data_IF_874910630988
#
_entry.id   IF_874910630988
#
_cell.length_a   1.000
_cell.length_b   1.000
_cell.length_c   1.000
_cell.angle_alpha   90.00
_cell.angle_beta   90.00
_cell.angle_gamma   90.00
#
_symmetry.space_group_name_H-M   'P 1'
#
loop_
_entity.id
_entity.type
_entity.pdbx_description
1 polymer ?
#
# COMPACT_ATOMS: atom_id res chain seq x y z
N UNK A 1 -25.61 25.21 -85.14
CA UNK A 1 -24.96 24.23 -83.98
C UNK A 1 -24.41 24.86 -82.99
N UNK A 2 -25.39 24.21 -82.23
CA UNK A 2 -26.10 24.84 -80.64
C UNK A 2 -24.94 25.29 -79.02
N UNK A 3 -25.01 26.22 -78.63
CA UNK A 3 -25.79 26.55 -77.70
C UNK A 3 -25.29 26.18 -76.49
N UNK A 4 -24.57 26.63 -75.44
CA UNK A 4 -25.02 27.72 -74.79
C UNK A 4 -24.83 27.84 -73.20
N UNK A 5 -24.23 28.94 -73.02
CA UNK A 5 -24.03 30.63 -71.59
C UNK A 5 -24.70 29.40 -70.64
N UNK A 6 -24.03 29.66 -69.18
CA UNK A 6 -24.23 30.98 -68.61
C UNK A 6 -23.23 30.54 -67.02
N UNK A 7 -22.40 31.62 -66.61
CA UNK A 7 -22.80 32.82 -65.79
C UNK A 7 -23.44 32.13 -64.10
N UNK A 8 -22.59 32.49 -63.30
CA UNK A 8 -22.45 33.54 -62.03
C UNK A 8 -23.47 33.34 -60.84
N UNK A 9 -22.59 33.54 -60.07
CA UNK A 9 -23.06 34.02 -58.65
C UNK A 9 -23.22 32.89 -57.25
N UNK A 10 -22.67 33.48 -56.18
CA UNK A 10 -21.77 34.20 -55.09
C UNK A 10 -21.69 33.76 -53.93
N UNK A 11 -20.75 34.42 -52.87
CA UNK A 11 -20.44 34.68 -51.78
C UNK A 11 -20.75 33.77 -50.98
N UNK A 12 -19.92 34.21 -49.35
CA UNK A 12 -19.88 34.00 -48.32
C UNK A 12 -19.78 32.19 -47.89
N UNK A 13 -18.57 31.41 -47.03
CA UNK A 13 -18.00 32.33 -46.15
C UNK A 13 -17.65 31.63 -44.74
N UNK A 14 -16.87 32.26 -43.99
CA UNK A 14 -16.14 31.28 -42.46
C UNK A 14 -15.65 30.35 -42.60
N UNK A 15 -14.21 30.46 -42.36
CA UNK A 15 -13.59 29.59 -40.81
C UNK A 15 -13.33 28.44 -41.34
N UNK A 16 -12.19 27.63 -41.75
CA UNK A 16 -11.62 26.67 -41.43
C UNK A 16 -10.26 26.69 -40.26
N UNK A 17 -11.06 26.98 -39.08
CA UNK A 17 -9.87 27.19 -37.89
C UNK A 17 -8.93 25.78 -38.22
N UNK A 18 -7.79 25.53 -38.60
CA UNK A 18 -7.18 24.19 -38.27
C UNK A 18 -7.23 23.38 -36.82
N UNK A 19 -7.89 22.73 -36.74
CA UNK A 19 -8.26 22.45 -35.08
C UNK A 19 -6.42 21.40 -35.17
N UNK A 20 -5.44 22.31 -34.58
CA UNK A 20 -4.62 21.95 -33.83
C UNK A 20 -4.99 20.36 -32.54
N UNK A 21 -5.16 18.89 -33.44
CA UNK A 21 -5.50 18.30 -32.61
C UNK A 21 -3.96 17.99 -31.42
N UNK A 22 -4.06 18.82 -30.20
CA UNK A 22 -3.09 18.61 -29.26
C UNK A 22 -3.63 17.31 -28.90
N UNK A 23 -2.36 16.17 -28.91
CA UNK A 23 -2.27 14.49 -28.23
C UNK A 23 -1.88 15.05 -26.96
N UNK A 24 -3.08 15.23 -25.93
CA UNK A 24 -2.90 14.87 -24.88
C UNK A 24 -2.72 13.48 -24.48
N UNK A 25 -0.73 13.71 -23.95
CA UNK A 25 -0.40 12.38 -23.90
C UNK A 25 -0.98 11.84 -22.75
N UNK A 26 -1.92 10.77 -22.89
CA UNK A 26 -2.57 10.42 -21.62
C UNK A 26 -1.14 9.55 -20.88
N UNK A 27 -1.32 10.60 -19.80
CA UNK A 27 -0.06 9.56 -18.82
C UNK A 27 -0.16 8.03 -17.95
N UNK A 28 1.04 7.35 -18.85
CA UNK A 28 0.34 6.08 -18.55
C UNK A 28 0.03 5.99 -17.23
N UNK A 29 -0.98 4.93 -16.98
CA UNK A 29 -1.49 4.66 -15.60
C UNK A 29 -0.26 4.12 -14.85
N UNK A 30 0.03 4.22 -14.19
CA UNK A 30 0.96 4.10 -13.32
C UNK A 30 0.34 2.58 -12.64
N UNK A 31 0.88 1.58 -12.91
CA UNK A 31 0.67 0.00 -12.47
C UNK A 31 1.07 0.10 -11.05
N UNK A 32 0.51 -0.09 -10.31
CA UNK A 32 0.10 -0.74 -8.66
C UNK A 32 1.05 -1.33 -8.29
N UNK A 33 1.92 -0.96 -7.11
CA UNK A 33 3.16 -1.40 -6.65
C UNK A 33 3.30 -0.74 -5.29
N UNK A 34 4.44 -1.33 -4.43
CA UNK A 34 5.08 -1.04 -3.12
C UNK A 34 5.14 0.36 -3.14
N UNK A 35 4.92 1.15 -2.45
CA UNK A 35 5.62 2.09 -2.30
C UNK A 35 5.57 2.93 -0.52
N UNK A 36 7.11 3.06 -0.60
CA UNK A 36 8.24 3.28 0.51
C UNK A 36 7.64 4.69 1.67
N UNK A 37 6.71 4.55 2.52
CA UNK A 37 6.64 5.63 3.11
C UNK A 37 7.14 5.92 4.35
N UNK A 38 7.85 4.84 5.20
CA UNK A 38 8.43 5.20 6.31
C UNK A 38 9.70 5.10 5.40
N UNK A 39 10.98 5.73 5.63
CA UNK A 39 12.86 5.50 5.27
C UNK A 39 13.42 5.37 6.64
N UNK A 40 13.84 4.23 7.24
CA UNK A 40 15.03 4.15 8.03
C UNK A 40 16.64 4.88 7.31
N UNK A 41 16.74 4.89 8.06
CA UNK A 41 18.28 5.76 7.55
C UNK A 41 19.61 5.50 7.73
N UNK A 42 21.40 5.85 7.30
CA UNK A 42 22.08 4.84 7.95
C UNK A 42 22.73 5.96 9.35
N UNK A 43 22.14 6.73 9.38
CA UNK A 43 22.16 7.54 10.63
C UNK A 43 21.26 7.64 11.94
N UNK A 44 20.38 5.91 11.62
CA UNK A 44 19.20 6.00 12.24
C UNK A 44 18.31 7.07 12.78
N UNK A 45 18.27 7.70 12.06
CA UNK A 45 16.88 8.68 11.19
C UNK A 45 15.66 7.85 10.73
N UNK A 46 14.56 8.32 11.37
CA UNK A 46 13.39 8.42 10.77
C UNK A 46 12.59 9.42 9.43
N UNK A 47 12.51 9.23 8.54
CA UNK A 47 11.60 10.09 7.40
C UNK A 47 10.32 9.14 6.58
N UNK A 48 9.63 10.36 6.85
CA UNK A 48 8.63 9.86 6.43
C UNK A 48 8.02 10.60 5.04
N UNK A 49 8.03 9.74 4.32
CA UNK A 49 7.72 10.46 2.78
C UNK A 49 5.63 10.72 2.58
N UNK A 50 5.50 12.19 3.65
CA UNK A 50 4.23 12.44 3.37
C UNK A 50 3.73 12.41 2.32
N UNK A 51 4.49 13.13 1.01
CA UNK A 51 4.00 13.60 -0.16
C UNK A 51 3.20 11.45 -0.75
N UNK A 52 4.20 10.95 -0.82
CA UNK A 52 3.81 9.69 -1.11
C UNK A 52 2.29 9.40 -0.41
N UNK A 53 2.21 9.41 0.71
CA UNK A 53 1.12 9.14 1.62
C UNK A 53 -0.30 9.54 1.61
N UNK A 54 -0.19 10.91 1.03
CA UNK A 54 -0.70 12.09 0.90
C UNK A 54 -1.37 11.53 -0.16
N UNK A 55 -0.77 11.41 -1.74
CA UNK A 55 -0.77 10.68 -2.68
C UNK A 55 -2.27 9.72 -2.38
N UNK A 56 -1.41 8.85 -1.96
CA UNK A 56 -2.33 7.23 -1.60
C UNK A 56 -3.76 7.79 -0.82
N UNK A 57 -3.94 7.94 0.27
CA UNK A 57 -4.85 7.85 1.30
C UNK A 57 -5.72 9.72 1.40
N UNK A 58 -5.46 10.59 0.79
CA UNK A 58 -6.13 11.47 0.40
C UNK A 58 -6.78 11.81 -0.85
N UNK A 59 -6.31 10.93 -1.89
CA UNK A 59 -7.34 10.80 -3.07
C UNK A 59 -9.08 10.87 -2.73
N UNK A 60 -9.72 11.64 -3.28
CA UNK A 60 -11.00 11.76 -3.53
C UNK A 60 -12.20 10.45 -3.08
N UNK A 61 -11.86 9.52 -3.86
CA UNK A 61 -12.42 8.56 -3.83
C UNK A 61 -11.92 7.54 -2.37
N UNK A 62 -11.00 7.69 -1.66
CA UNK A 62 -10.94 7.04 -0.69
C UNK A 62 -10.86 7.87 1.06
N UNK A 63 -10.50 9.27 0.85
CA UNK A 63 -10.18 10.69 1.90
C UNK A 63 -10.86 10.34 2.83
N UNK A 64 -12.43 10.01 2.90
CA UNK A 64 -13.76 9.69 3.67
C UNK A 64 -14.31 8.90 4.10
N UNK A 65 -13.20 7.65 3.76
CA UNK A 65 -14.03 6.19 4.39
C UNK A 65 -13.18 5.77 5.79
N UNK A 66 -13.97 4.96 6.34
CA UNK A 66 -13.21 4.24 7.43
C UNK A 66 -12.29 3.05 6.84
N UNK A 67 -11.09 3.40 7.92
CA UNK A 67 -9.91 2.77 6.94
C UNK A 67 -9.76 1.53 8.18
N UNK A 68 -9.29 0.56 7.31
CA UNK A 68 -8.80 -1.00 7.90
C UNK A 68 -7.36 -1.09 7.26
N UNK A 69 -6.26 -1.10 8.57
CA UNK A 69 -4.92 -1.47 7.95
C UNK A 69 -4.38 -2.31 8.12
N UNK A 70 -3.60 -3.48 7.86
CA UNK A 70 -3.43 -4.50 7.55
C UNK A 70 -1.79 -4.44 7.70
N UNK A 71 -1.48 -4.64 8.67
CA UNK A 71 0.57 -5.08 8.63
C UNK A 71 0.98 -6.59 8.92
N UNK A 72 1.90 -6.70 8.33
CA UNK A 72 2.66 -8.07 8.71
C UNK A 72 3.99 -7.33 9.29
N UNK A 73 4.24 -7.69 10.52
CA UNK A 73 5.45 -7.52 11.38
C UNK A 73 5.98 -8.54 12.21
N UNK A 74 7.50 -8.87 12.08
CA UNK A 74 7.94 -9.52 13.04
C UNK A 74 9.42 -9.84 12.18
N UNK A 75 10.31 -11.19 12.85
CA UNK A 75 11.58 -11.67 12.29
C UNK A 75 11.88 -11.18 11.20
N UNK A 76 13.02 -10.88 10.64
CA UNK A 76 13.46 -10.68 9.12
C UNK A 76 13.63 -12.25 8.40
N UNK A 77 13.96 -12.20 7.06
CA UNK A 77 13.98 -13.29 6.51
C UNK A 77 12.83 -14.49 6.93
N UNK A 78 11.74 -13.86 7.23
CA UNK A 78 10.12 -14.99 7.67
C UNK A 78 9.59 -15.12 6.65
N UNK A 79 9.23 -14.22 5.08
CA UNK A 79 8.59 -14.48 4.37
C UNK A 79 7.28 -13.72 4.58
N UNK A 80 7.63 -12.25 5.48
CA UNK A 80 6.44 -11.37 5.44
C UNK A 80 5.89 -10.94 3.71
N UNK A 81 6.74 -10.13 3.18
CA UNK A 81 6.05 -10.19 1.83
C UNK A 81 5.86 -10.77 0.91
N UNK A 82 6.17 -12.73 1.24
CA UNK A 82 5.81 -13.42 0.39
C UNK A 82 4.18 -13.52 1.03
N UNK A 83 3.90 -13.58 2.22
CA UNK A 83 2.31 -13.81 2.61
C UNK A 83 1.57 -12.66 2.22
N UNK A 84 2.05 -11.18 1.98
CA UNK A 84 1.46 -9.99 1.91
C UNK A 84 1.43 -10.17 0.36
N UNK A 85 2.02 -11.07 -0.81
CA UNK A 85 1.22 -10.78 -2.05
C UNK A 85 0.48 -11.66 -2.44
N UNK A 86 0.18 -13.02 -1.71
CA UNK A 86 -0.75 -14.04 -1.35
C UNK A 86 -2.09 -12.98 -0.99
N UNK A 87 -1.69 -12.14 -0.25
CA UNK A 87 -3.09 -11.36 0.18
C UNK A 87 -3.21 -10.75 -0.77
N UNK A 88 -2.72 -9.83 -1.20
CA UNK A 88 -2.80 -8.98 -2.81
C UNK A 88 -3.76 -9.41 -3.69
N UNK A 89 -3.14 -10.94 -4.04
CA UNK A 89 -3.91 -12.29 -4.65
C UNK A 89 -5.79 -11.96 -4.19
N UNK A 90 -5.71 -12.35 -3.58
CA UNK A 90 -6.92 -12.32 -2.39
C UNK A 90 -7.77 -11.24 -2.80
N UNK A 91 -7.08 -9.91 -2.73
CA UNK A 91 -7.79 -8.43 -3.23
C UNK A 91 -8.24 -7.84 -3.95
N UNK A 92 -7.21 -8.49 -4.87
CA UNK A 92 -7.45 -8.15 -6.05
C UNK A 92 -8.70 -9.20 -6.71
N UNK A 93 -8.95 -10.22 -6.16
CA UNK A 93 -10.08 -11.47 -6.76
C UNK A 93 -10.50 -12.25 -5.88
N UNK A 94 -11.01 -11.43 -4.93
CA UNK A 94 -12.15 -11.79 -4.13
C UNK A 94 -13.17 -12.25 -4.33
N UNK A 95 -13.87 -12.03 -5.64
CA UNK A 95 -15.56 -13.11 -6.23
C UNK A 95 -14.60 -13.90 -6.96
N UNK A 96 -13.88 -14.77 -7.26
CA UNK A 96 -12.97 -15.71 -7.60
C UNK A 96 -12.92 -16.31 -6.70
N UNK A 97 -13.31 -17.69 -7.32
CA UNK A 97 -12.96 -19.22 -6.33
C UNK A 97 -11.87 -19.20 -6.60
N UNK A 98 -11.20 -19.25 -7.34
CA UNK A 98 -9.59 -19.56 -7.63
C UNK A 98 -8.59 -18.22 -7.42
N UNK A 99 -9.20 -17.24 -6.21
CA UNK A 99 -8.23 -16.60 -6.36
C UNK A 99 -6.71 -16.40 -5.80
N UNK A 100 -6.38 -17.50 -5.69
CA UNK A 100 -5.23 -17.73 -5.36
C UNK A 100 -3.91 -17.79 -7.00
N UNK A 101 -4.31 -17.36 -7.69
CA UNK A 101 -3.94 -17.29 -9.09
C UNK A 101 -3.73 -18.69 -10.04
N UNK A 102 -3.20 -18.73 -11.11
CA UNK A 102 -2.37 -20.34 -11.28
C UNK A 102 -0.80 -20.70 -11.07
N UNK A 103 -1.00 -21.63 -10.94
CA UNK A 103 0.10 -22.49 -10.38
C UNK A 103 1.28 -22.21 -11.05
N UNK A 104 1.20 -21.64 -11.89
CA UNK A 104 2.40 -21.18 -13.33
C UNK A 104 2.60 -19.89 -13.02
N UNK A 105 1.43 -19.03 -12.17
CA UNK A 105 1.72 -17.74 -12.53
C UNK A 105 2.67 -17.22 -11.46
N UNK A 106 3.74 -16.32 -11.68
CA UNK A 106 4.57 -15.56 -10.54
C UNK A 106 4.14 -14.58 -10.04
N UNK A 107 4.36 -15.09 -8.64
CA UNK A 107 4.12 -14.24 -7.27
C UNK A 107 4.90 -12.69 -7.32
N UNK A 108 4.12 -11.77 -7.45
CA UNK A 108 4.11 -10.49 -7.81
C UNK A 108 3.64 -9.23 -6.56
N UNK A 109 3.97 -8.30 -6.41
CA UNK A 109 3.68 -7.05 -5.53
C UNK A 109 4.92 -6.52 -4.31
N UNK A 110 4.86 -6.58 -3.01
CA UNK A 110 6.14 -6.10 -2.38
C UNK A 110 7.26 -7.05 -3.15
N UNK A 111 8.86 -6.27 -3.19
CA UNK A 111 9.54 -7.05 -2.97
C UNK A 111 9.79 -8.22 -2.31
N UNK A 112 10.61 -9.36 -2.52
CA UNK A 112 10.79 -10.50 -1.88
C UNK A 112 11.53 -11.40 -2.66
N UNK A 113 12.95 -11.65 -2.09
CA UNK A 113 13.74 -12.28 -2.80
C UNK A 113 14.44 -13.58 -1.37
N UNK A 114 15.25 -14.51 -2.01
CA UNK A 114 15.31 -15.53 -0.81
C UNK A 114 16.87 -15.12 -0.79
N UNK A 115 17.61 -15.84 0.17
CA UNK A 115 19.17 -14.86 0.65
C UNK A 115 19.01 -14.13 1.53
N UNK A 116 20.31 -14.15 2.54
CA UNK A 116 20.63 -13.33 3.44
C UNK A 116 20.39 -11.88 3.38
N UNK A 117 20.89 -11.65 2.68
CA UNK A 117 20.93 -9.52 2.99
C UNK A 117 19.31 -9.20 3.02
N UNK A 118 19.61 -8.30 3.60
CA UNK A 118 17.71 -7.27 3.58
C UNK A 118 17.25 -7.05 2.31
N UNK A 119 15.84 -7.00 2.47
CA UNK A 119 15.00 -6.43 1.15
C UNK A 119 14.11 -5.30 1.69
N UNK A 120 13.86 -5.44 2.45
CA UNK A 120 12.63 -4.61 3.08
C UNK A 120 13.28 -3.52 4.04
N UNK A 121 13.02 -2.30 3.61
CA UNK A 121 13.47 -1.29 4.70
C UNK A 121 12.38 -0.67 5.40
N UNK A 122 12.13 -0.09 6.39
CA UNK A 122 11.24 0.65 7.18
C UNK A 122 9.90 -0.03 6.82
N UNK A 123 8.90 1.21 6.61
CA UNK A 123 7.50 0.74 6.28
C UNK A 123 7.33 1.21 4.56
N UNK A 124 6.93 0.10 3.67
CA UNK A 124 5.82 0.15 2.30
C UNK A 124 4.76 0.27 2.70
N UNK A 125 3.50 0.99 1.88
CA UNK A 125 2.27 0.21 1.90
C UNK A 125 2.13 0.46 0.26
N UNK A 126 1.26 -0.24 0.10
CA UNK A 126 0.19 -0.73 -1.60
C UNK A 126 -0.16 0.34 -1.85
N UNK A 127 0.42 0.89 -3.06
CA UNK A 127 -0.44 2.51 -3.85
C UNK A 127 -1.52 2.26 -3.71
N UNK A 128 -2.70 1.17 -4.04
CA UNK A 128 -3.74 0.94 -4.38
C UNK A 128 -4.80 0.55 -3.14
N UNK A 129 -5.53 1.43 -2.66
CA UNK A 129 -6.26 1.17 -1.71
C UNK A 129 -7.59 0.25 -2.01
N UNK A 130 -7.81 -0.89 -1.20
CA UNK A 130 -8.99 -1.41 -1.92
C UNK A 130 -10.27 -1.08 -1.51
N UNK A 131 -11.58 -0.89 -1.56
CA UNK A 131 -12.41 -0.47 -1.24
C UNK A 131 -13.75 -1.45 -1.07
N UNK A 132 -13.54 -2.19 -0.25
CA UNK A 132 -14.73 -3.04 0.10
C UNK A 132 -15.77 -3.06 0.99
N UNK A 133 -17.06 -4.22 0.63
CA UNK A 133 -18.60 -3.64 1.34
C UNK A 133 -18.32 -4.81 2.71
N UNK A 134 -18.74 -3.78 3.38
CA UNK A 134 -18.74 -5.03 4.76
C UNK A 134 -20.41 -5.13 4.58
N UNK A 135 -20.78 -6.59 5.20
CA UNK A 135 -21.68 -7.39 5.34
C UNK A 135 -23.34 -5.99 5.33
N UNK A 136 -22.61 -5.02 6.60
CA UNK A 136 -23.14 -4.12 6.53
C UNK A 136 -23.98 -3.03 5.89
N UNK A 137 -23.52 -3.38 5.07
CA UNK A 137 -23.59 -2.40 3.43
C UNK A 137 -22.19 -1.16 3.73
N UNK A 138 -21.99 -0.82 4.66
CA UNK A 138 -20.51 -0.04 4.73
C UNK A 138 -19.43 -0.39 3.50
N UNK A 139 -18.81 0.51 2.98
CA UNK A 139 -18.02 0.60 2.01
C UNK A 139 -16.41 1.21 2.96
N UNK A 140 -15.49 0.62 2.79
CA UNK A 140 -14.45 0.90 3.77
C UNK A 140 -13.40 0.49 3.31
N UNK A 141 -12.15 1.15 3.55
CA UNK A 141 -10.56 1.67 2.67
C UNK A 141 -10.17 0.15 3.19
N UNK A 142 -9.08 -0.57 2.76
CA UNK A 142 -8.39 -1.31 2.83
C UNK A 142 -6.62 -0.79 2.69
N UNK A 143 -6.03 -1.37 3.69
CA UNK A 143 -4.80 -0.81 3.05
C UNK A 143 -3.52 -1.66 3.90
N UNK A 144 -2.83 -2.05 2.93
CA UNK A 144 -1.84 -3.61 3.12
C UNK A 144 -0.46 -3.01 3.37
N UNK A 145 0.19 -3.08 4.55
CA UNK A 145 1.26 -2.28 4.94
C UNK A 145 2.24 -3.83 5.23
N UNK A 146 3.27 -3.41 4.29
CA UNK A 146 5.04 -4.35 5.00
C UNK A 146 5.83 -3.95 5.52
N UNK A 147 6.45 -4.26 6.55
CA UNK A 147 7.32 -3.70 7.69
C UNK A 147 8.85 -4.40 6.84
N UNK A 148 9.63 -3.68 7.44
CA UNK A 148 10.75 -4.26 7.72
C UNK A 148 11.29 -5.12 8.86
N UNK A 149 11.73 -6.68 8.71
CA UNK A 149 12.40 -7.53 9.60
C UNK A 149 13.09 -6.80 10.97
N UNK A 150 12.23 -7.22 11.63
CA UNK A 150 13.26 -6.91 13.18
C UNK A 150 14.48 -7.75 13.03
N UNK A 151 15.53 -7.55 14.22
CA UNK A 151 16.64 -8.42 14.16
C UNK A 151 17.55 -8.33 13.21
N UNK A 152 17.62 -7.73 11.68
CA UNK A 152 18.69 -7.94 10.80
C UNK A 152 19.84 -7.72 11.50
N UNK A 153 20.99 -8.12 11.02
CA UNK A 153 22.46 -7.22 11.36
C UNK A 153 22.64 -5.94 10.88
N UNK A 154 22.19 -5.15 10.51
CA UNK A 154 22.33 -3.48 10.01
C UNK A 154 21.73 -2.53 11.11
N UNK A 155 20.24 -3.22 11.99
CA UNK A 155 19.59 -2.14 12.27
C UNK A 155 19.45 -2.27 13.77
N UNK A 156 19.65 -1.01 14.87
CA UNK A 156 19.39 -0.95 15.95
C UNK A 156 18.36 -1.73 16.77
N UNK A 157 18.23 -1.88 17.77
CA UNK A 157 16.93 -2.46 18.75
C UNK A 157 16.09 -1.34 18.27
N UNK A 158 16.34 0.24 18.16
CA UNK A 158 15.48 1.06 18.58
C UNK A 158 14.73 1.45 17.34
N UNK A 159 15.84 1.04 16.01
CA UNK A 159 14.82 0.98 14.63
C UNK A 159 14.05 -0.40 14.60
N UNK A 160 14.38 -1.05 15.28
CA UNK A 160 13.48 -2.49 15.26
C UNK A 160 11.97 -1.72 15.91
N UNK A 161 12.10 -1.71 16.86
CA UNK A 161 11.25 -1.04 17.78
C UNK A 161 10.35 -0.02 17.27
N UNK A 162 10.89 0.90 16.53
CA UNK A 162 10.39 1.80 15.95
C UNK A 162 9.84 1.44 15.02
N UNK A 163 10.16 0.94 13.95
CA UNK A 163 9.32 0.20 13.18
C UNK A 163 7.76 -0.57 13.60
N UNK A 164 8.37 -1.30 14.23
CA UNK A 164 7.26 -2.38 15.04
C UNK A 164 6.10 -1.38 15.40
N UNK A 165 6.48 -0.61 16.37
CA UNK A 165 5.20 0.31 17.11
C UNK A 165 4.90 1.07 16.84
N UNK A 166 5.44 1.91 15.21
CA UNK A 166 4.83 2.53 14.27
C UNK A 166 3.56 1.85 13.51
N UNK A 167 3.89 0.35 13.30
CA UNK A 167 2.95 -0.52 12.44
C UNK A 167 1.98 -0.84 13.06
N UNK A 168 2.67 -0.97 14.79
CA UNK A 168 1.15 -1.52 15.55
C UNK A 168 0.39 -0.60 16.00
N UNK A 169 0.68 0.76 15.91
CA UNK A 169 -0.05 2.05 16.16
C UNK A 169 -1.02 1.78 15.26
N UNK A 170 -0.67 2.22 13.87
CA UNK A 170 -1.41 2.50 12.55
C UNK A 170 -2.16 1.32 12.42
N UNK A 171 -1.69 -0.21 12.69
CA UNK A 171 -2.89 -1.36 12.28
C UNK A 171 -3.50 -1.04 12.82
N UNK A 172 -4.78 -1.68 12.19
CA UNK A 172 -5.95 -1.82 12.46
C UNK A 172 -6.31 -3.72 12.97
N UNK A 173 -5.07 -4.69 12.21
CA UNK A 173 -4.91 -5.76 12.33
C UNK A 173 -3.48 -5.91 12.14
N UNK A 174 -2.69 -6.46 12.59
CA UNK A 174 -1.23 -6.77 13.10
C UNK A 174 -1.02 -8.13 13.35
N UNK A 175 -0.41 -8.69 11.50
CA UNK A 175 -0.26 -9.97 11.74
C UNK A 175 1.16 -10.18 11.92
N UNK A 176 1.01 -10.83 13.71
CA UNK A 176 3.17 -11.08 14.04
C UNK A 176 3.87 -12.32 13.61
N UNK A 177 4.46 -12.36 12.63
CA UNK A 177 4.99 -13.52 11.69
C UNK A 177 6.22 -13.79 12.33
N UNK A 178 6.10 -15.11 12.97
CA UNK A 178 7.06 -15.55 13.96
C UNK A 178 7.34 -16.73 13.53
N UNK A 179 8.40 -17.58 13.43
CA UNK A 179 9.15 -18.76 12.71
C UNK A 179 9.04 -19.91 13.89
N UNK A 180 8.33 -21.14 12.87
CA UNK A 180 8.28 -22.74 13.93
C UNK A 180 7.33 -22.72 15.21
N UNK A 181 7.86 -21.57 16.31
CA UNK A 181 7.13 -21.58 17.72
C UNK A 181 7.39 -19.94 18.21
N UNK A 182 6.39 -20.06 19.36
CA UNK A 182 6.44 -19.16 19.84
C UNK A 182 7.20 -19.01 21.25
N UNK A 183 8.62 -18.35 21.21
CA UNK A 183 9.45 -17.99 21.94
C UNK A 183 8.84 -17.37 23.10
N UNK A 184 9.83 -17.23 24.33
CA UNK A 184 9.37 -16.47 25.38
C UNK A 184 9.86 -14.94 24.85
N UNK A 185 11.36 -14.72 24.19
CA UNK A 185 11.83 -13.60 23.43
C UNK A 185 10.91 -12.92 22.61
N UNK A 186 10.25 -13.94 21.51
CA UNK A 186 9.24 -13.05 21.05
C UNK A 186 7.94 -12.52 21.73
N UNK A 187 7.72 -12.77 23.15
CA UNK A 187 6.96 -12.13 23.77
C UNK A 187 7.06 -10.81 24.46
N UNK A 188 8.71 -11.29 24.90
CA UNK A 188 9.35 -10.35 25.58
C UNK A 188 9.81 -8.73 24.34
N UNK A 189 9.79 -8.94 23.32
CA UNK A 189 10.14 -7.95 22.06
C UNK A 189 8.86 -7.52 21.75
N UNK A 190 7.73 -8.34 21.82
CA UNK A 190 6.52 -7.57 21.73
C UNK A 190 5.96 -6.41 22.96
N UNK A 191 6.42 -6.99 23.77
CA UNK A 191 6.09 -6.27 25.12
C UNK A 191 7.27 -4.98 24.96
N UNK A 192 8.15 -5.19 24.55
CA UNK A 192 8.95 -3.56 24.49
C UNK A 192 8.15 -2.95 23.32
N UNK A 193 8.14 -3.46 22.20
CA UNK A 193 7.69 -2.62 20.94
C UNK A 193 6.10 -2.09 21.36
N UNK A 194 5.14 -2.91 22.06
CA UNK A 194 3.55 -2.39 22.17
C UNK A 194 3.79 -1.07 23.55
N UNK A 195 5.19 -1.43 24.51
CA UNK A 195 4.62 -0.17 25.28
C UNK A 195 5.62 0.89 24.70
N UNK A 196 6.68 0.91 23.81
CA UNK A 196 6.99 1.59 23.09
C UNK A 196 6.56 2.77 22.44
N UNK A 197 5.07 2.28 22.04
CA UNK A 197 3.36 2.12 20.86
C UNK A 197 3.19 3.49 22.12
N UNK A 198 2.95 2.64 22.94
CA UNK A 198 1.94 2.71 24.07
C UNK A 198 2.54 3.99 24.54
N UNK A 199 3.99 4.37 24.70
CA UNK A 199 4.33 5.84 25.65
C UNK A 199 4.17 6.84 24.49
N UNK A 200 3.96 6.60 22.68
CA UNK A 200 3.79 7.94 22.08
C UNK A 200 2.30 8.09 21.99
N UNK A 201 1.26 7.40 22.28
CA UNK A 201 0.09 7.38 21.96
C UNK A 201 -0.49 8.06 23.68
N UNK A 202 -1.73 8.84 23.07
CA UNK A 202 -2.57 9.27 24.11
C UNK A 202 -3.00 8.67 24.67
N UNK A 203 -2.86 8.91 26.20
CA UNK A 203 -3.55 8.20 27.42
C UNK A 203 -4.97 8.28 27.52
N UNK A 204 -5.09 6.54 27.10
CA UNK A 204 -6.64 6.22 27.33
C UNK A 204 -6.71 5.32 28.79
N UNK A 205 -8.29 5.03 29.16
CA UNK A 205 -8.76 3.80 29.92
C UNK A 205 -8.94 2.42 29.11
N UNK A 206 -9.17 2.91 27.60
CA UNK A 206 -9.61 1.56 27.01
C UNK A 206 -7.75 0.77 26.56
N UNK A 207 -8.25 -0.34 25.86
CA UNK A 207 -7.18 -0.85 25.13
C UNK A 207 -6.44 -0.07 24.15
N UNK A 208 -4.84 0.20 24.27
CA UNK A 208 -4.40 0.80 23.31
C UNK A 208 -4.71 0.08 21.66
N UNK A 209 -4.13 -1.13 21.59
CA UNK A 209 -4.67 -1.72 20.59
C UNK A 209 -5.74 -2.27 20.25
N UNK A 210 -6.82 -2.76 19.04
CA UNK A 210 -7.69 -3.24 18.43
C UNK A 210 -7.69 -4.94 19.31
N UNK A 211 -8.65 -5.26 19.76
CA UNK A 211 -9.02 -7.25 19.97
C UNK A 211 -9.58 -7.49 19.11
N UNK A 212 -9.49 -8.62 17.99
CA UNK A 212 -10.70 -8.98 17.58
C UNK A 212 -11.22 -9.89 18.27
N UNK A 213 -12.13 -9.70 18.34
CA UNK A 213 -13.54 -10.73 19.15
C UNK A 213 -14.21 -10.82 17.98
N UNK A 214 -14.25 -12.41 17.10
CA UNK A 214 -15.13 -12.48 16.21
C UNK A 214 -16.21 -12.62 16.47
#
# INVERSE_FOLDING_TARGET
MAKSHKDRNSWDGFSEKTNEWSSEEEEPVKKAGPVQVLVVKDHHSFELDETALNRILLSEAVRDKEVVVVSVAGAFRKGKSFLMDFMLRYMYNQESVDWVGDYNEPLTGFSWRGGSERETTGIQIWSEVFLINKPDGKKVAVLLMDTQGTFDSQSTLRDSATVFALSTMISSIQVYNLSQNVQEDDLQHLQLFTEYGRLAMEETFLKPFQVSWG
#
